data_IF_353988812089
#
_entry.id   IF_353988812089
#
_cell.length_a   1.000
_cell.length_b   1.000
_cell.length_c   1.000
_cell.angle_alpha   90.00
_cell.angle_beta   90.00
_cell.angle_gamma   90.00
#
_symmetry.space_group_name_H-M   'P 1'
#
loop_
_entity.id
_entity.type
_entity.pdbx_description
1 polymer ?
#
# COMPACT_ATOMS: atom_id res chain seq x y z
N UNK A 1 -4.14 -12.98 -15.41
CA UNK A 1 -3.95 -11.36 -14.69
C UNK A 1 -4.04 -10.95 -13.34
N UNK A 2 -3.54 -10.78 -12.01
CA UNK A 2 -4.20 -10.90 -11.03
C UNK A 2 -4.51 -8.69 -11.11
N UNK A 3 -5.55 -8.36 -10.49
CA UNK A 3 -6.36 -7.31 -10.92
C UNK A 3 -6.65 -6.85 -9.37
N UNK A 4 -6.41 -5.69 -9.22
CA UNK A 4 -6.83 -5.14 -7.70
C UNK A 4 -7.80 -4.43 -7.68
N UNK A 5 -9.05 -4.53 -6.87
CA UNK A 5 -9.45 -3.58 -6.92
C UNK A 5 -9.54 -2.24 -5.48
N UNK A 6 -9.37 -1.21 -5.81
CA UNK A 6 -8.77 0.07 -5.13
C UNK A 6 -10.13 0.67 -5.25
N UNK A 7 -10.35 1.23 -3.62
CA UNK A 7 -11.09 2.49 -3.33
C UNK A 7 -10.08 3.79 -3.27
N UNK A 8 -10.36 4.66 -4.02
CA UNK A 8 -9.53 5.77 -4.68
C UNK A 8 -10.03 6.70 -3.54
N UNK A 9 -9.01 7.57 -2.78
CA UNK A 9 -8.96 8.91 -1.96
C UNK A 9 -9.39 10.12 -3.28
N UNK A 10 -10.56 10.05 -3.34
CA UNK A 10 -11.02 10.70 -3.92
C UNK A 10 -12.77 10.91 -3.06
N UNK A 11 -13.03 11.89 -2.57
CA UNK A 11 -14.70 11.70 -1.75
C UNK A 11 -15.56 12.47 -2.29
N UNK A 12 -15.85 12.05 -3.48
CA UNK A 12 -17.16 12.42 -4.67
C UNK A 12 -18.14 11.19 -4.90
N UNK A 13 -19.14 11.38 -4.83
CA UNK A 13 -20.39 10.41 -5.00
C UNK A 13 -19.73 9.53 -6.31
N UNK A 14 -19.19 10.21 -7.43
CA UNK A 14 -18.99 9.36 -8.56
C UNK A 14 -17.67 8.33 -8.56
N UNK A 15 -17.35 8.68 -7.79
CA UNK A 15 -15.85 7.87 -7.42
C UNK A 15 -16.33 6.81 -5.88
N UNK A 16 -17.43 6.63 -5.39
CA UNK A 16 -17.54 5.80 -4.06
C UNK A 16 -17.94 4.46 -4.59
N UNK A 17 -17.05 3.53 -5.59
CA UNK A 17 -16.78 2.72 -5.70
C UNK A 17 -15.56 1.99 -5.61
N UNK A 18 -15.06 0.37 -5.82
CA UNK A 18 -14.29 -0.02 -6.10
C UNK A 18 -13.75 0.09 -7.36
N UNK A 19 -12.14 0.73 -7.83
CA UNK A 19 -11.21 0.75 -9.29
C UNK A 19 -10.64 -0.18 -9.58
N UNK A 20 -11.03 -1.46 -10.58
CA UNK A 20 -9.71 -2.17 -10.93
C UNK A 20 -8.61 -1.83 -11.38
N UNK A 21 -7.77 -2.11 -11.34
CA UNK A 21 -6.47 -1.81 -11.79
C UNK A 21 -5.61 -3.35 -11.98
N UNK A 22 -4.57 -2.97 -13.17
CA UNK A 22 -3.87 -4.51 -13.09
C UNK A 22 -2.47 -4.12 -12.08
N UNK A 23 -2.19 -5.57 -11.30
CA UNK A 23 -1.14 -5.01 -10.63
C UNK A 23 0.09 -5.67 -11.77
N UNK A 24 0.87 -4.94 -11.89
CA UNK A 24 2.57 -5.47 -12.23
C UNK A 24 3.43 -6.93 -11.40
N UNK A 25 3.85 -7.10 -12.82
CA UNK A 25 4.58 -8.15 -11.94
C UNK A 25 5.29 -8.15 -10.31
N UNK A 26 6.10 -7.65 -10.60
CA UNK A 26 7.18 -7.45 -9.77
C UNK A 26 6.36 -6.47 -8.34
N UNK A 27 5.25 -6.66 -8.22
CA UNK A 27 3.89 -6.37 -7.20
C UNK A 27 3.20 -7.82 -6.55
N UNK A 28 3.30 -8.58 -7.58
CA UNK A 28 2.04 -9.75 -7.43
C UNK A 28 2.05 -10.22 -5.79
N UNK A 29 3.84 -10.10 -5.62
CA UNK A 29 3.96 -11.35 -4.38
C UNK A 29 3.94 -10.11 -2.98
N UNK A 30 3.78 -9.27 -3.15
CA UNK A 30 4.11 -7.99 -2.08
C UNK A 30 2.52 -7.10 -1.94
N UNK A 31 1.31 -6.87 -2.84
CA UNK A 31 0.40 -6.84 -2.91
C UNK A 31 -0.78 -7.30 -1.91
N UNK A 32 -1.15 -6.90 -0.78
CA UNK A 32 -2.24 -7.37 -0.20
C UNK A 32 -3.42 -5.95 0.32
N UNK A 33 -4.72 -7.14 0.41
CA UNK A 33 -5.80 -6.25 0.47
C UNK A 33 -5.37 -5.45 2.08
N UNK A 34 -5.73 -4.22 1.99
CA UNK A 34 -6.06 -3.36 3.33
C UNK A 34 -4.42 -2.45 3.18
N UNK A 35 -3.35 -2.81 2.37
CA UNK A 35 -2.03 -1.77 1.45
C UNK A 35 -2.56 -0.50 0.83
N UNK A 36 -1.53 0.69 0.95
CA UNK A 36 -2.21 1.66 0.51
C UNK A 36 -1.31 1.70 -0.78
N UNK A 37 -1.88 1.98 -2.07
CA UNK A 37 -1.28 2.22 -2.81
C UNK A 37 -1.22 3.76 -3.88
N UNK A 38 -0.26 3.87 -5.17
CA UNK A 38 -0.51 5.06 -5.35
C UNK A 38 -1.09 4.55 -6.74
N UNK A 39 -2.36 5.04 -7.23
CA UNK A 39 -2.36 4.76 -9.09
C UNK A 39 -2.87 6.13 -9.98
N UNK A 40 -2.74 5.96 -10.63
CA UNK A 40 -3.03 6.66 -11.75
C UNK A 40 -4.88 7.25 -11.91
N UNK A 41 -5.52 8.53 -11.82
CA UNK A 41 -6.21 8.51 -11.70
C UNK A 41 -6.67 9.74 -12.63
N UNK A 42 -7.36 10.05 -14.05
CA UNK A 42 -7.74 11.31 -14.40
C UNK A 42 -5.96 11.65 -14.86
N UNK A 43 -5.78 12.71 -14.58
CA UNK A 43 -4.20 13.01 -15.28
C UNK A 43 -3.25 13.41 -14.03
N UNK A 44 -3.57 12.58 -12.92
CA UNK A 44 -2.82 12.68 -11.60
C UNK A 44 -2.60 11.38 -10.84
N UNK A 45 -1.28 11.04 -10.13
CA UNK A 45 -1.56 9.93 -9.07
C UNK A 45 -2.32 10.78 -7.95
N UNK A 46 -2.56 9.36 -7.58
CA UNK A 46 -3.68 9.45 -5.75
C UNK A 46 -2.88 8.47 -4.89
N UNK A 47 -3.90 8.47 -4.27
CA UNK A 47 -3.61 7.10 -3.31
C UNK A 47 -4.96 6.22 -3.08
N UNK A 48 -4.95 5.20 -2.62
CA UNK A 48 -6.25 4.60 -2.52
C UNK A 48 -5.99 3.45 -1.65
N UNK A 49 -6.86 2.45 -1.32
CA UNK A 49 -6.26 1.35 -1.01
C UNK A 49 -7.21 0.14 -1.70
N UNK A 50 -5.97 -0.68 -1.24
CA UNK A 50 -6.38 -1.99 -1.70
C UNK A 50 -7.47 -2.51 -1.20
N UNK A 51 -8.82 -3.03 -1.86
CA UNK A 51 -9.93 -3.70 -0.52
C UNK A 51 -10.06 -5.34 -1.75
N UNK A 52 -9.75 -5.78 -2.44
CA UNK A 52 -10.04 -7.03 -2.76
C UNK A 52 -9.24 -6.77 -4.13
N UNK A 53 -8.22 -8.70 -4.14
CA UNK A 53 -7.90 -9.00 -5.04
C UNK A 53 -7.99 -10.18 -6.33
N UNK A 54 -8.46 -10.23 -7.23
CA UNK A 54 -9.27 -11.28 -8.50
C UNK A 54 -8.19 -11.44 -9.41
N UNK A 55 -8.33 -12.87 -9.72
CA UNK A 55 -8.05 -12.98 -11.59
C UNK A 55 -8.12 -12.88 -11.94
N UNK A 56 -9.20 -12.07 -12.43
CA UNK A 56 -10.48 -11.89 -13.33
C UNK A 56 -10.76 -9.92 -12.82
N UNK A 57 -10.94 -9.61 -14.30
CA UNK A 57 -11.89 -8.09 -14.42
C UNK A 57 -13.41 -8.32 -15.14
N UNK A 58 -14.10 -7.86 -13.94
CA UNK A 58 -15.45 -7.10 -15.29
C UNK A 58 -15.21 -5.96 -16.29
N UNK A 59 -14.29 -5.54 -16.36
CA UNK A 59 -14.22 -4.37 -17.05
C UNK A 59 -13.57 -4.90 -19.02
N UNK A 60 -13.75 -4.92 -19.34
CA UNK A 60 -13.32 -4.59 -21.19
C UNK A 60 -12.52 -4.09 -21.32
N UNK A 61 -12.17 -3.03 -20.79
CA UNK A 61 -10.94 -2.25 -20.97
C UNK A 61 -9.59 -2.52 -20.88
N UNK A 62 -8.63 -1.30 -21.37
CA UNK A 62 -7.48 -1.35 -20.87
C UNK A 62 -7.21 -0.94 -19.48
N UNK A 63 -6.80 -2.15 -18.51
CA UNK A 63 -6.69 -1.29 -17.23
C UNK A 63 -5.92 -0.97 -16.87
N UNK A 64 -5.09 0.22 -15.96
CA UNK A 64 -4.17 0.73 -16.03
C UNK A 64 -3.20 0.15 -14.56
N UNK A 65 -1.90 -0.01 -14.80
CA UNK A 65 -1.54 -0.57 -13.77
C UNK A 65 -1.23 0.19 -12.53
N UNK A 66 -1.11 -0.62 -11.69
CA UNK A 66 -0.79 0.44 -10.29
C UNK A 66 0.86 0.94 -10.12
N UNK A 67 0.74 2.06 -9.86
CA UNK A 67 2.11 2.72 -10.00
C UNK A 67 3.14 2.12 -8.63
N UNK A 68 2.64 2.06 -7.69
CA UNK A 68 3.59 2.10 -6.80
C UNK A 68 2.75 1.44 -5.04
N UNK A 69 3.46 0.29 -4.76
CA UNK A 69 2.77 0.54 -3.24
C UNK A 69 3.40 1.32 -1.96
N UNK A 70 2.45 2.18 -1.07
CA UNK A 70 2.70 3.15 0.09
C UNK A 70 3.06 2.62 1.12
N UNK A 71 2.54 1.79 1.61
CA UNK A 71 2.97 1.06 2.61
C UNK A 71 4.05 -0.53 2.38
N UNK A 72 4.60 -1.33 3.06
CA UNK A 72 5.01 -2.34 3.44
C UNK A 72 4.15 -3.58 3.63
N UNK A 73 3.53 -3.13 4.53
CA UNK A 73 2.50 -4.63 4.85
C UNK A 73 0.94 -3.45 4.50
N UNK A 74 0.00 -4.50 5.15
CA UNK A 74 -1.56 -3.99 5.42
C UNK A 74 -1.63 -2.78 6.35
N UNK A 75 -2.39 -1.73 6.03
CA UNK A 75 -2.42 -0.87 7.18
C UNK A 75 -3.91 -0.90 7.94
N UNK A 76 -4.74 -1.56 7.09
CA UNK A 76 -5.90 -1.97 7.24
C UNK A 76 -6.18 -2.78 7.20
N UNK A 77 -6.89 -4.07 8.42
CA UNK A 77 -7.09 -5.69 7.95
C UNK A 77 -8.37 -5.77 7.33
N UNK A 78 -8.77 -7.13 6.87
CA UNK A 78 -9.84 -7.41 6.03
C UNK A 78 -11.14 -7.31 6.92
N UNK A 79 -11.35 -6.92 8.59
CA UNK A 79 -12.49 -6.73 8.89
C UNK A 79 -12.60 -5.47 9.29
N UNK A 80 -11.72 -4.23 9.28
CA UNK A 80 -12.08 -3.06 8.73
C UNK A 80 -12.36 -2.81 7.42
N UNK A 81 -11.60 -3.30 6.60
CA UNK A 81 -12.68 -3.05 5.02
C UNK A 81 -14.08 -3.65 4.86
N UNK A 82 -14.30 -4.62 5.63
CA UNK A 82 -15.76 -4.92 5.78
C UNK A 82 -16.16 -3.86 6.04
N UNK A 83 -16.06 -3.56 7.87
CA UNK A 83 -16.50 -2.91 9.03
C UNK A 83 -16.40 -1.04 7.84
N UNK A 84 -15.95 -0.78 7.24
CA UNK A 84 -15.62 0.45 6.58
C UNK A 84 -16.75 0.64 5.48
N UNK A 85 -16.82 -1.10 4.86
CA UNK A 85 -18.05 -1.07 3.72
C UNK A 85 -19.29 -0.71 3.99
N UNK A 86 -19.60 -1.22 5.35
CA UNK A 86 -20.59 -1.42 6.09
C UNK A 86 -20.90 -0.04 6.40
N UNK A 87 -20.32 0.82 7.10
CA UNK A 87 -20.57 1.86 7.23
C UNK A 87 -20.42 2.84 6.38
N UNK A 88 -19.95 2.76 5.39
CA UNK A 88 -20.31 3.92 4.35
C UNK A 88 -21.68 3.64 4.01
N UNK A 89 -22.29 1.99 3.88
CA UNK A 89 -24.03 1.86 3.60
C UNK A 89 -25.06 2.74 4.33
N UNK A 90 -24.39 2.33 5.68
CA UNK A 90 -25.59 2.50 7.04
C UNK A 90 -25.77 4.21 7.48
N UNK A 91 -24.61 4.62 6.88
CA UNK A 91 -24.38 6.08 7.32
C UNK A 91 -24.23 7.02 6.22
N UNK A 92 -24.58 6.70 4.64
CA UNK A 92 -24.27 7.06 3.71
C UNK A 92 -23.21 7.92 3.25
N UNK A 93 -22.11 7.71 4.28
CA UNK A 93 -20.70 7.79 3.83
C UNK A 93 -19.29 7.04 2.97
N UNK A 94 -18.56 8.06 2.17
CA UNK A 94 -17.60 7.59 1.83
C UNK A 94 -17.13 6.31 2.27
N UNK A 95 -17.02 5.29 1.33
CA UNK A 95 -16.09 4.19 2.25
C UNK A 95 -14.36 4.38 2.62
N UNK A 96 -13.87 5.20 1.58
CA UNK A 96 -12.71 6.28 1.64
C UNK A 96 -12.77 6.83 2.95
N UNK A 97 -13.20 7.51 3.40
CA UNK A 97 -13.76 8.35 4.74
C UNK A 97 -13.57 7.71 6.03
N UNK A 98 -14.59 6.56 5.80
CA UNK A 98 -14.42 5.54 6.60
C UNK A 98 -12.97 4.73 6.69
N UNK A 99 -12.56 3.92 6.04
CA UNK A 99 -11.05 3.47 6.08
C UNK A 99 -10.13 4.63 6.33
N UNK A 100 -9.89 5.90 6.21
CA UNK A 100 -9.35 6.79 6.46
C UNK A 100 -8.96 7.45 8.09
N UNK A 101 -10.78 6.96 8.22
CA UNK A 101 -10.63 7.12 9.88
C UNK A 101 -10.13 6.23 10.56
N UNK A 102 -10.23 5.03 10.21
CA UNK A 102 -9.54 3.57 11.11
C UNK A 102 -7.90 3.98 11.31
N UNK A 103 -7.14 5.20 10.07
CA UNK A 103 -5.76 5.29 10.80
C UNK A 103 -5.07 5.91 11.62
N UNK A 104 -4.51 5.69 12.07
CA UNK A 104 -3.68 7.22 13.64
C UNK A 104 -3.61 8.15 12.80
N UNK A 105 -3.59 9.42 13.16
CA UNK A 105 -3.19 10.46 12.75
C UNK A 105 -2.23 10.43 12.20
N UNK A 106 -1.16 9.68 12.90
CA UNK A 106 0.42 10.45 11.97
C UNK A 106 0.24 9.30 10.66
N UNK A 107 -0.37 8.11 10.52
CA UNK A 107 -0.57 7.55 8.81
C UNK A 107 -0.82 8.00 7.69
N UNK A 108 -2.06 9.29 8.77
CA UNK A 108 -2.62 10.06 7.29
C UNK A 108 -2.13 10.87 6.96
N UNK A 109 -0.85 11.80 6.86
CA UNK A 109 0.26 12.68 6.89
C UNK A 109 0.90 12.19 5.78
N UNK A 110 2.00 12.45 5.50
CA UNK A 110 3.14 12.27 4.78
C UNK A 110 4.50 11.91 5.20
N UNK A 111 4.33 11.26 6.44
CA UNK A 111 5.62 11.49 7.12
C UNK A 111 6.19 10.66 6.99
N UNK A 112 8.04 10.60 6.54
CA UNK A 112 8.87 10.17 6.60
C UNK A 112 8.91 9.09 7.22
N UNK A 113 8.81 7.56 6.37
CA UNK A 113 9.19 6.64 6.94
C UNK A 113 10.79 6.40 6.64
N UNK A 114 10.67 5.14 8.79
CA UNK A 114 12.48 4.90 8.11
C UNK A 114 12.32 3.18 8.18
N UNK A 115 13.68 3.32 8.15
CA UNK A 115 13.86 1.47 7.96
C UNK A 115 15.27 1.42 9.39
N UNK A 116 14.74 0.83 10.21
CA UNK A 116 15.63 0.40 11.25
C UNK A 116 16.22 -1.13 11.15
N UNK A 117 17.83 -1.19 11.12
CA UNK A 117 18.37 -2.51 11.65
C UNK A 117 18.02 -3.15 13.19
N UNK A 118 18.15 -4.15 13.46
CA UNK A 118 17.78 -4.57 14.78
C UNK A 118 19.54 -5.03 15.26
N UNK A 119 19.91 -5.28 14.79
CA UNK A 119 21.71 -5.24 15.05
C UNK A 119 22.47 -4.86 14.37
N UNK A 120 23.91 -4.75 14.54
CA UNK A 120 25.25 -4.47 13.87
C UNK A 120 25.01 -5.54 12.38
N UNK A 121 24.67 -7.11 13.23
CA UNK A 121 24.53 -7.82 11.82
C UNK A 121 24.06 -7.84 11.22
N UNK A 122 22.70 -6.88 11.12
CA UNK A 122 21.97 -7.05 9.54
C UNK A 122 22.24 -5.83 9.40
N UNK A 123 22.80 -4.98 10.04
CA UNK A 123 23.63 -3.56 8.98
C UNK A 123 24.39 -3.74 7.76
N UNK A 124 25.49 -5.35 8.44
CA UNK A 124 26.57 -5.69 7.79
C UNK A 124 25.69 -6.79 6.41
N UNK A 125 24.05 -7.39 6.56
CA UNK A 125 23.80 -8.39 6.08
C UNK A 125 23.29 -7.31 4.70
N UNK A 126 22.84 -5.63 4.88
CA UNK A 126 22.30 -5.32 4.10
C UNK A 126 22.66 -4.08 3.94
N UNK A 127 24.42 -4.01 3.54
CA UNK A 127 24.74 -2.73 3.21
C UNK A 127 24.64 -2.00 2.38
N UNK A 128 23.60 -2.36 1.66
CA UNK A 128 23.08 -1.69 -0.04
C UNK A 128 22.17 -0.41 0.63
N UNK A 129 21.19 -1.07 1.73
CA UNK A 129 20.44 -0.46 2.11
C UNK A 129 20.73 0.16 3.41
N UNK A 130 21.29 0.52 4.63
CA UNK A 130 21.91 0.85 5.78
C UNK A 130 22.93 1.36 5.57
N UNK A 131 24.04 1.61 4.33
CA UNK A 131 25.37 2.03 4.63
C UNK A 131 25.94 2.35 5.69
N UNK A 132 25.61 1.30 6.40
CA UNK A 132 26.73 1.35 7.85
C UNK A 132 25.88 2.54 8.91
N UNK A 133 24.92 2.58 8.43
CA UNK A 133 23.85 3.77 9.72
C UNK A 133 22.47 2.12 10.24
N UNK A 134 22.38 2.82 11.63
CA UNK A 134 21.42 1.77 12.26
C UNK A 134 19.81 1.97 11.41
N UNK A 135 19.98 3.23 10.81
CA UNK A 135 18.03 4.21 10.65
C UNK A 135 18.80 5.38 9.25
N UNK A 136 17.74 4.66 8.48
CA UNK A 136 17.83 5.29 7.09
C UNK A 136 16.15 5.59 6.79
N UNK A 137 16.58 7.27 6.51
CA UNK A 137 14.89 7.43 5.78
C UNK A 137 14.51 6.61 4.56
N UNK A 138 13.21 6.14 4.86
CA UNK A 138 12.64 5.10 3.59
C UNK A 138 11.67 5.94 3.23
N UNK A 139 12.38 5.95 1.73
CA UNK A 139 11.01 6.64 1.00
C UNK A 139 11.49 4.64 -0.65
N UNK A 140 9.99 4.59 -0.53
CA UNK A 140 9.80 3.22 -1.45
C UNK A 140 10.05 3.86 -2.96
N UNK A 141 10.21 4.94 -3.34
CA UNK A 141 10.86 5.33 -4.36
C UNK A 141 12.26 5.36 -4.99
N UNK A 142 13.04 5.38 -4.12
CA UNK A 142 14.96 5.58 -3.89
C UNK A 142 14.96 3.39 -4.30
N UNK A 143 14.28 2.89 -4.11
CA UNK A 143 14.78 1.23 -4.16
C UNK A 143 14.15 0.44 -4.99
N UNK A 144 14.99 -0.20 -6.14
CA UNK A 144 14.58 -1.38 -6.48
C UNK A 144 14.16 -2.32 -6.35
N UNK A 145 12.72 -3.19 -7.36
CA UNK A 145 12.19 -4.33 -6.91
C UNK A 145 12.94 -5.01 -6.20
N UNK A 146 13.74 -5.91 -6.35
CA UNK A 146 15.09 -6.56 -5.84
C UNK A 146 15.34 -6.36 -4.49
N UNK A 147 15.84 -4.67 -4.35
CA UNK A 147 16.06 -4.69 -2.95
C UNK A 147 15.08 -4.43 -1.52
N UNK A 148 13.74 -4.07 -2.64
CA UNK A 148 12.43 -3.78 -1.77
C UNK A 148 12.26 -5.03 -1.10
N UNK A 149 11.51 -6.19 -2.28
CA UNK A 149 11.81 -7.45 -1.63
C UNK A 149 12.83 -8.27 -0.44
N UNK A 150 14.20 -7.85 -0.51
CA UNK A 150 14.67 -7.57 0.89
C UNK A 150 13.94 -7.04 1.86
N UNK A 151 14.40 -5.86 1.62
CA UNK A 151 13.39 -5.03 2.61
C UNK A 151 12.32 -6.05 3.07
N UNK A 152 11.34 -6.32 2.15
CA UNK A 152 10.07 -7.03 2.96
C UNK A 152 10.50 -8.65 3.74
N UNK A 153 11.20 -9.02 3.23
CA UNK A 153 11.96 -10.48 3.74
C UNK A 153 12.38 -9.80 5.10
N UNK A 154 13.55 -8.87 5.67
CA UNK A 154 13.90 -8.86 6.60
C UNK A 154 12.81 -8.20 7.25
N UNK A 155 11.84 -7.48 7.19
CA UNK A 155 10.53 -7.26 7.87
C UNK A 155 9.71 -8.33 8.54
N UNK A 156 9.98 -9.20 7.41
CA UNK A 156 8.94 -10.63 7.99
C UNK A 156 9.86 -11.14 8.87
N UNK A 157 11.14 -11.25 8.87
CA UNK A 157 11.88 -12.11 9.57
C UNK A 157 12.30 -11.38 11.12
N UNK A 158 11.68 -9.94 11.32
CA UNK A 158 12.28 -9.09 12.41
C UNK A 158 13.43 -8.30 12.34
N UNK A 159 14.42 -8.47 10.96
CA UNK A 159 15.24 -7.38 11.31
C UNK A 159 15.64 -6.16 10.63
N UNK A 160 14.12 -6.47 10.38
CA UNK A 160 14.25 -4.65 9.57
C UNK A 160 12.99 -4.17 10.31
N UNK A 161 12.94 -3.47 11.37
CA UNK A 161 11.83 -2.49 11.49
C UNK A 161 11.64 -1.20 10.88
N UNK A 162 10.22 -0.87 10.23
CA UNK A 162 9.70 -0.19 9.53
C UNK A 162 8.82 0.94 10.42
N UNK A 163 9.12 2.36 10.71
CA UNK A 163 8.50 3.63 11.55
C UNK A 163 7.65 4.88 10.73
#
# INVERSE_FOLDING_TARGET
MQVAQIIVDVPTRQTNNAYSYSIPDHLVDQIEPGMRVQVPFGNRKITGFVVGISDESSYDGKLKPIASLVDLSPVINPELIDLASWLADQTYSFQISCLQTMLPGGMRTKNKKKLIAQNSQVIDQFPEIFHGQQEIDYNRQQYDNATLSKILAGQKNGDIQVE
#
